data_IF_365397790263
#
_entry.id   IF_365397790263
#
_cell.length_a   1.000
_cell.length_b   1.000
_cell.length_c   1.000
_cell.angle_alpha   90.00
_cell.angle_beta   90.00
_cell.angle_gamma   90.00
#
_symmetry.space_group_name_H-M   'P 1'
#
loop_
_entity.id
_entity.type
_entity.pdbx_description
1 polymer ?
#
# COMPACT_ATOMS: atom_id res chain seq x y z
N UNK A 1 17.51 -12.82 1.39
CA UNK A 1 16.57 -11.85 1.35
C UNK A 1 15.29 -12.41 1.18
N UNK A 2 14.57 -11.88 2.03
CA UNK A 2 12.99 -12.48 2.53
C UNK A 2 11.80 -12.07 1.64
N UNK A 3 10.61 -12.73 1.20
CA UNK A 3 9.45 -12.27 0.50
C UNK A 3 9.17 -10.91 1.31
N UNK A 4 9.09 -11.09 2.77
CA UNK A 4 8.65 -10.16 3.64
C UNK A 4 10.04 -8.73 3.08
N UNK A 5 11.17 -8.86 3.16
CA UNK A 5 12.16 -7.84 3.33
C UNK A 5 11.86 -7.06 1.65
N UNK A 6 11.70 -8.17 0.50
CA UNK A 6 11.46 -7.55 -0.64
C UNK A 6 10.23 -6.75 -0.89
N UNK A 7 9.27 -7.14 -0.44
CA UNK A 7 7.91 -6.39 0.01
C UNK A 7 8.03 -5.47 0.99
N UNK A 8 8.74 -4.48 1.79
CA UNK A 8 9.11 -3.51 2.49
C UNK A 8 9.76 -2.77 2.01
N UNK A 9 11.01 -3.34 0.68
CA UNK A 9 11.63 -2.29 0.44
C UNK A 9 10.73 -1.63 -0.76
N UNK A 10 10.11 -2.77 -1.76
CA UNK A 10 9.22 -2.04 -2.44
C UNK A 10 8.14 -1.38 -2.37
N UNK A 11 7.93 -1.19 -1.16
CA UNK A 11 6.68 -0.11 -0.40
C UNK A 11 7.64 1.03 -0.23
N UNK A 12 9.09 1.01 0.09
CA UNK A 12 9.49 2.37 0.39
C UNK A 12 10.34 2.78 -1.21
N UNK A 13 10.19 2.00 -1.96
CA UNK A 13 10.34 2.62 -3.40
C UNK A 13 9.47 3.51 -3.97
N UNK A 14 8.51 3.25 -3.65
CA UNK A 14 7.09 3.87 -4.64
C UNK A 14 7.08 5.33 -3.48
N UNK A 15 7.52 5.69 -2.45
CA UNK A 15 7.99 7.26 -2.16
C UNK A 15 7.84 8.36 -2.94
N UNK A 16 8.74 8.19 -3.29
CA UNK A 16 8.73 9.41 -4.78
C UNK A 16 7.85 9.28 -5.63
N UNK A 17 7.83 8.56 -5.83
CA UNK A 17 6.22 8.77 -6.71
C UNK A 17 4.89 8.98 -6.43
N UNK A 18 4.86 8.71 -5.03
CA UNK A 18 3.70 9.14 -4.82
C UNK A 18 3.57 10.54 -4.14
N UNK A 19 4.98 10.86 -3.93
CA UNK A 19 4.76 12.43 -3.37
C UNK A 19 5.04 13.24 -4.62
N UNK A 20 5.65 12.88 -5.95
CA UNK A 20 6.00 13.68 -6.72
C UNK A 20 4.94 13.33 -8.44
N UNK A 21 4.43 12.27 -8.90
CA UNK A 21 3.66 11.88 -10.42
C UNK A 21 1.83 11.69 -9.51
N UNK A 22 2.17 10.64 -8.44
CA UNK A 22 1.02 10.54 -8.32
C UNK A 22 0.14 11.29 -7.09
N UNK A 23 1.06 12.22 -6.28
CA UNK A 23 0.44 13.46 -5.39
C UNK A 23 -0.61 12.28 -4.20
N UNK A 24 -0.24 11.08 -3.77
CA UNK A 24 -0.57 10.09 -2.78
C UNK A 24 -2.39 10.07 -3.33
N UNK A 25 -2.80 9.93 -4.47
CA UNK A 25 -4.38 9.94 -4.43
C UNK A 25 -5.00 8.96 -4.26
N UNK A 26 -4.33 7.39 -3.61
CA UNK A 26 -4.71 6.54 -2.67
C UNK A 26 -4.99 7.09 -1.26
N UNK A 27 -4.39 8.38 -0.86
CA UNK A 27 -4.53 8.82 0.30
C UNK A 27 -5.66 9.84 0.04
N UNK A 28 -6.10 10.60 -0.83
CA UNK A 28 -6.73 11.56 -1.07
C UNK A 28 -7.84 11.82 -1.60
N UNK A 29 -8.15 10.39 -2.19
CA UNK A 29 -9.56 10.21 -2.50
C UNK A 29 -9.52 8.91 -3.19
N UNK A 30 -8.87 7.99 -2.03
CA UNK A 30 -8.63 6.32 -2.63
C UNK A 30 -9.59 5.76 -1.85
N UNK A 31 -10.23 4.37 -1.93
CA UNK A 31 -10.24 3.25 -1.15
C UNK A 31 -9.06 1.88 -0.86
N UNK A 32 -9.17 2.07 1.07
CA UNK A 32 -7.94 2.06 1.63
C UNK A 32 -8.29 0.39 1.81
N UNK A 33 -7.60 -0.30 1.60
CA UNK A 33 -8.10 -1.62 2.46
C UNK A 33 -7.63 -1.54 4.03
N UNK A 34 -8.68 -2.20 4.50
CA UNK A 34 -8.39 -2.28 5.75
C UNK A 34 -8.41 -3.48 6.69
N UNK A 35 -7.09 -3.66 7.20
CA UNK A 35 -7.42 -5.16 8.08
C UNK A 35 -8.19 -4.97 9.36
N UNK A 36 -8.81 -6.32 9.83
CA UNK A 36 -9.27 -6.18 11.05
C UNK A 36 -8.75 -5.48 12.78
N UNK A 37 -7.42 -5.44 12.38
CA UNK A 37 -6.73 -4.51 13.79
C UNK A 37 -6.66 -2.87 13.69
N UNK A 38 -7.13 -2.90 11.83
CA UNK A 38 -6.97 -1.39 11.95
C UNK A 38 -8.68 -0.82 11.69
N UNK A 39 -8.84 -1.61 11.81
CA UNK A 39 -11.34 -1.06 11.86
C UNK A 39 -11.28 -0.55 13.07
N UNK A 40 -11.20 -0.76 14.44
CA UNK A 40 -11.41 0.54 15.30
C UNK A 40 -10.93 1.71 15.22
N UNK A 41 -9.51 2.15 14.50
CA UNK A 41 -9.64 3.65 13.92
C UNK A 41 -10.33 4.43 13.29
N UNK A 42 -11.25 3.56 12.47
CA UNK A 42 -12.00 3.98 11.09
C UNK A 42 -13.66 3.85 11.62
N UNK A 43 -13.96 3.38 12.28
CA UNK A 43 -15.25 3.57 13.30
C UNK A 43 -16.45 2.67 12.63
N UNK A 44 -16.13 2.32 11.33
CA UNK A 44 -16.82 0.86 10.42
C UNK A 44 -16.98 0.17 10.76
N UNK A 45 -17.57 -1.53 10.87
CA UNK A 45 -16.97 -2.27 10.53
C UNK A 45 -16.91 -2.57 8.53
N UNK A 46 -15.46 -2.63 8.03
CA UNK A 46 -15.75 -2.51 6.79
C UNK A 46 -14.61 -3.45 6.34
N UNK A 47 -14.42 -3.63 4.80
CA UNK A 47 -13.04 -4.29 4.44
C UNK A 47 -12.23 -3.09 4.12
N UNK A 48 -12.52 -2.13 3.34
CA UNK A 48 -12.06 -1.18 3.57
C UNK A 48 -12.65 0.86 3.56
N UNK A 49 -11.84 1.62 3.93
CA UNK A 49 -12.51 2.99 3.86
C UNK A 49 -12.69 3.94 2.64
N UNK A 50 -13.12 4.20 2.65
CA UNK A 50 -13.47 5.35 1.59
C UNK A 50 -12.59 6.78 2.29
N UNK A 51 -12.21 7.11 1.18
CA UNK A 51 -11.38 8.51 1.57
C UNK A 51 -11.98 9.41 0.87
N UNK A 52 -13.18 9.71 1.36
CA UNK A 52 -14.39 10.94 0.47
C UNK A 52 -13.73 11.85 0.42
N UNK A 53 -13.55 12.68 2.00
CA UNK A 53 -13.03 13.75 2.33
C UNK A 53 -11.38 13.95 2.09
N UNK A 54 -10.92 12.74 1.61
CA UNK A 54 -9.30 12.46 1.78
C UNK A 54 -8.64 12.15 3.31
N UNK A 55 -8.01 11.59 3.25
CA UNK A 55 -7.15 11.37 4.58
C UNK A 55 -6.49 12.45 5.45
N UNK A 56 -7.11 12.40 6.81
CA UNK A 56 -7.27 13.86 7.62
C UNK A 56 -5.39 14.08 7.81
N UNK A 57 -4.82 13.04 8.06
CA UNK A 57 -3.05 13.40 8.08
C UNK A 57 -2.62 13.21 7.19
N UNK A 58 -3.47 13.60 5.27
CA UNK A 58 -2.24 14.10 4.24
C UNK A 58 -2.01 15.55 4.23
N UNK A 59 -1.04 16.03 3.77
CA UNK A 59 -0.87 17.44 3.85
C UNK A 59 -0.08 17.58 2.62
N UNK A 60 -0.11 18.41 2.07
CA UNK A 60 0.44 18.66 0.67
C UNK A 60 1.14 17.34 -0.11
N UNK A 61 0.00 16.72 -0.14
CA UNK A 61 0.53 14.92 -0.62
C UNK A 61 1.72 14.26 0.04
N UNK A 62 2.23 14.66 1.47
CA UNK A 62 2.69 14.00 2.83
C UNK A 62 1.95 13.40 3.23
N UNK A 63 2.02 12.26 4.07
CA UNK A 63 1.60 11.49 5.51
C UNK A 63 2.32 12.36 6.76
N UNK A 64 1.44 13.32 7.28
CA UNK A 64 1.50 13.86 8.31
C UNK A 64 2.33 12.57 9.83
N UNK A 65 1.94 11.47 9.72
CA UNK A 65 2.12 10.23 10.29
C UNK A 65 2.59 9.33 10.04
N UNK A 66 3.57 9.25 8.84
CA UNK A 66 4.13 8.34 8.25
C UNK A 66 4.80 7.40 8.77
N UNK A 67 5.18 7.71 10.29
CA UNK A 67 6.20 7.10 11.25
C UNK A 67 5.37 6.18 12.02
N UNK A 68 4.39 6.62 12.03
CA UNK A 68 3.27 6.01 13.15
C UNK A 68 2.06 5.42 12.29
N UNK A 69 2.07 5.35 11.13
CA UNK A 69 0.76 5.07 10.48
C UNK A 69 0.64 3.31 10.61
N UNK A 70 -0.84 3.38 10.43
CA UNK A 70 -1.44 2.10 11.03
C UNK A 70 -1.28 0.91 9.96
N UNK A 71 -1.16 -0.52 10.40
CA UNK A 71 -0.81 -1.42 9.56
C UNK A 71 -1.19 -1.46 8.16
N UNK A 72 -2.53 -1.40 8.01
CA UNK A 72 -3.45 -0.87 6.65
C UNK A 72 -2.64 -0.04 5.57
N UNK A 73 -2.27 1.50 6.29
CA UNK A 73 -1.23 1.82 5.57
C UNK A 73 -0.10 1.61 5.37
N UNK A 74 0.56 0.57 6.39
CA UNK A 74 2.01 0.67 6.16
C UNK A 74 2.48 -0.89 5.13
N UNK A 75 1.13 -1.64 4.67
CA UNK A 75 1.19 -2.63 4.02
C UNK A 75 0.74 -2.19 2.63
N UNK A 76 -0.39 -1.27 2.48
CA UNK A 76 -0.42 -0.75 1.19
C UNK A 76 0.65 -0.22 -0.34
N UNK A 77 0.45 -0.82 -1.19
CA UNK A 77 -0.28 -1.37 -1.86
C UNK A 77 0.06 -2.69 -1.82
N UNK A 78 0.71 -3.30 -1.09
CA UNK A 78 1.62 -4.63 -1.14
C UNK A 78 1.26 -5.65 0.11
N UNK A 79 0.58 -6.62 0.22
CA UNK A 79 0.47 -7.37 1.27
C UNK A 79 1.37 -8.56 1.33
N UNK A 80 1.90 -9.02 2.17
CA UNK A 80 2.32 -10.51 2.17
C UNK A 80 1.38 -11.07 3.51
N UNK A 81 1.13 -12.35 2.74
CA UNK A 81 0.32 -13.29 4.04
C UNK A 81 1.04 -14.45 3.28
N UNK A 82 2.04 -15.36 4.58
CA UNK A 82 2.73 -16.66 3.84
C UNK A 82 3.67 -16.25 2.46
N UNK A 83 3.07 -17.08 1.70
CA UNK A 83 3.84 -16.74 0.29
C UNK A 83 3.02 -16.09 -0.31
N UNK A 84 2.51 -15.76 -0.20
CA UNK A 84 1.64 -14.98 -1.49
C UNK A 84 2.04 -13.59 -1.29
N UNK A 85 1.67 -12.78 -1.94
CA UNK A 85 1.80 -11.06 -2.19
C UNK A 85 0.86 -10.73 -3.58
N UNK A 86 0.20 -9.52 -2.36
CA UNK A 86 -1.24 -9.27 -3.21
C UNK A 86 -0.71 -7.96 -3.26
N UNK A 87 -0.86 -7.20 -4.74
CA UNK A 87 -0.40 -5.94 -5.32
C UNK A 87 -1.81 -5.31 -5.79
N UNK A 88 -2.15 -4.15 -4.76
CA UNK A 88 -3.42 -3.44 -4.91
C UNK A 88 -3.49 -3.15 -6.57
N UNK A 89 -4.35 -3.35 -7.21
CA UNK A 89 -4.92 -2.97 -8.77
C UNK A 89 -5.29 -1.43 -8.90
N UNK A 90 -5.91 -1.18 -7.60
CA UNK A 90 -6.60 0.32 -7.26
C UNK A 90 -5.41 1.65 -6.95
N UNK A 91 -4.00 0.97 -6.95
CA UNK A 91 -2.76 2.05 -7.07
C UNK A 91 -2.16 2.35 -8.23
N UNK A 92 -2.36 2.81 -8.68
CA UNK A 92 -1.64 3.50 -9.96
C UNK A 92 0.05 3.72 -9.68
N UNK A 93 0.20 3.57 -8.53
CA UNK A 93 2.02 2.82 -8.75
C UNK A 93 2.46 1.22 -9.50
N UNK A 94 1.08 0.41 -8.63
CA UNK A 94 1.08 -1.08 -9.16
C UNK A 94 0.50 -1.43 -10.67
N UNK A 95 -0.28 0.13 -11.35
CA UNK A 95 -0.59 0.29 -12.89
C UNK A 95 0.08 0.44 -13.65
N UNK A 96 0.99 1.49 -13.28
CA UNK A 96 2.03 2.07 -14.06
C UNK A 96 3.64 1.25 -14.16
N UNK A 97 3.68 -0.15 -13.40
CA UNK A 97 4.84 -1.10 -13.14
C UNK A 97 5.44 -0.67 -12.54
N UNK A 98 6.09 -0.10 -11.32
CA UNK A 98 6.90 0.39 -10.92
C UNK A 98 7.33 -0.35 -9.62
N UNK A 99 6.49 -1.37 -9.15
CA UNK A 99 7.12 -2.69 -9.18
C UNK A 99 7.46 -3.72 -9.77
N UNK A 100 7.86 -3.79 -10.97
CA UNK A 100 8.03 -4.90 -11.56
C UNK A 100 9.44 -5.21 -11.50
N UNK A 101 10.07 -4.83 -10.99
CA UNK A 101 12.04 -5.11 -10.87
C UNK A 101 11.42 -6.05 -8.95
N UNK A 102 10.65 -5.94 -8.22
CA UNK A 102 10.20 -6.22 -7.05
C UNK A 102 9.71 -7.89 -7.24
N UNK A 103 8.58 -7.43 -7.88
CA UNK A 103 7.95 -8.83 -8.60
C UNK A 103 8.49 -10.07 -9.10
N UNK A 104 9.85 -9.69 -9.72
CA UNK A 104 10.48 -10.39 -10.11
C UNK A 104 11.62 -10.96 -9.45
N UNK A 105 11.65 -10.53 -8.27
CA UNK A 105 12.20 -10.91 -7.24
C UNK A 105 11.75 -11.57 -6.21
N UNK A 106 10.25 -11.15 -6.01
CA UNK A 106 9.06 -11.94 -5.47
C UNK A 106 9.41 -13.70 -6.20
N UNK A 107 8.97 -13.41 -7.28
CA UNK A 107 8.87 -15.05 -8.16
C UNK A 107 10.07 -15.67 -7.72
N UNK A 108 11.48 -15.73 -8.06
CA UNK A 108 12.39 -16.02 -7.98
C UNK A 108 12.69 -16.97 -6.41
N UNK A 109 12.33 -16.05 -5.09
CA UNK A 109 11.52 -16.53 -3.94
C UNK A 109 10.71 -17.34 -3.53
N UNK A 110 9.84 -17.56 -4.97
CA UNK A 110 8.73 -18.73 -4.46
C UNK A 110 7.37 -18.38 -4.35
N UNK A 111 7.43 -16.55 -4.39
CA UNK A 111 6.10 -16.15 -3.82
C UNK A 111 4.83 -16.07 -4.96
N UNK A 112 3.48 -16.77 -4.39
CA UNK A 112 2.58 -16.50 -5.32
C UNK A 112 2.58 -14.83 -5.55
N UNK A 113 2.45 -14.33 -6.47
CA UNK A 113 1.75 -13.13 -6.84
C UNK A 113 0.60 -12.83 -7.12
N UNK A 114 -0.67 -12.07 -6.24
CA UNK A 114 -1.62 -11.83 -7.06
C UNK A 114 -1.95 -10.00 -7.28
N UNK A 115 -2.74 -10.01 -8.14
CA UNK A 115 -3.10 -8.72 -8.46
C UNK A 115 -5.08 -8.51 -8.03
N UNK A 116 -5.24 -7.31 -6.83
CA UNK A 116 -6.70 -7.36 -6.35
C UNK A 116 -7.14 -5.70 -6.74
#
# INVERSE_FOLDING_TARGET
>A
MTIAQVAASARRSLGPYCESECRALCCSKGILPIDAKSQPRFGNPGSFIVLDNGCPHLFASKCRIYQNRPSACREYPIWVRGNTVTLSTGCPGVQSGKFYAHERQLLRLGATVLRQ
#
